data_IF_904611529686
#
_entry.id   IF_904611529686
#
_cell.length_a   1.000
_cell.length_b   1.000
_cell.length_c   1.000
_cell.angle_alpha   90.00
_cell.angle_beta   90.00
_cell.angle_gamma   90.00
#
_symmetry.space_group_name_H-M   'P 1'
#
loop_
_entity.id
_entity.type
_entity.pdbx_description
1 polymer ?
#
# COMPACT_ATOMS: atom_id res chain seq x y z
N UNK A 1 10.18 30.17 -25.48
CA UNK A 1 9.49 28.81 -25.86
C UNK A 1 9.11 28.23 -24.41
N UNK A 2 7.97 28.78 -24.39
CA UNK A 2 6.88 27.70 -23.15
C UNK A 2 6.93 26.48 -23.57
N UNK A 3 7.26 25.69 -22.65
CA UNK A 3 6.90 24.22 -22.64
C UNK A 3 5.19 24.35 -22.10
N UNK A 4 4.88 23.64 -23.39
CA UNK A 4 3.62 23.80 -23.23
C UNK A 4 3.58 22.01 -22.58
N UNK A 5 3.09 22.03 -21.17
CA UNK A 5 2.45 20.82 -20.24
C UNK A 5 1.48 19.93 -21.11
N UNK A 6 2.09 18.85 -21.53
CA UNK A 6 0.82 18.35 -22.25
C UNK A 6 -0.21 17.54 -21.35
N UNK A 7 -1.45 18.26 -21.89
CA UNK A 7 -3.04 18.12 -21.24
C UNK A 7 -3.56 17.23 -21.64
N UNK A 8 -3.50 16.34 -20.86
CA UNK A 8 -3.66 14.91 -21.42
C UNK A 8 -5.37 15.47 -21.12
N UNK A 9 -6.53 15.12 -22.58
CA UNK A 9 -7.34 15.60 -22.25
C UNK A 9 -8.41 14.54 -21.58
N UNK A 10 -8.64 14.29 -20.45
CA UNK A 10 -9.48 13.07 -20.30
C UNK A 10 -10.86 13.44 -20.81
N UNK A 11 -11.59 12.32 -22.00
CA UNK A 11 -12.20 12.12 -22.26
C UNK A 11 -13.56 11.29 -21.51
N UNK A 12 -14.76 11.27 -21.70
CA UNK A 12 -15.66 11.20 -21.12
C UNK A 12 -15.93 9.53 -21.12
N UNK A 13 -15.07 9.12 -22.19
CA UNK A 13 -14.83 7.47 -22.12
C UNK A 13 -13.51 6.91 -21.66
N UNK A 14 -12.64 8.13 -21.30
CA UNK A 14 -11.67 7.45 -20.35
C UNK A 14 -11.36 7.44 -18.40
N UNK A 15 -13.06 8.37 -18.38
CA UNK A 15 -13.40 8.41 -17.29
C UNK A 15 -13.80 6.92 -16.59
N UNK A 16 -13.34 6.33 -15.15
CA UNK A 16 -13.19 5.86 -14.59
C UNK A 16 -14.48 5.40 -13.80
N UNK A 17 -15.20 4.64 -14.24
CA UNK A 17 -16.63 4.04 -13.72
C UNK A 17 -16.79 3.18 -12.67
N UNK A 18 -17.10 3.65 -11.36
CA UNK A 18 -17.19 3.06 -10.34
C UNK A 18 -17.88 1.45 -10.33
N UNK A 19 -16.87 0.18 -9.92
CA UNK A 19 -17.31 -1.55 -10.49
C UNK A 19 -19.12 -1.38 -9.73
N UNK A 20 -18.67 -0.76 -8.38
CA UNK A 20 -20.26 -1.28 -7.95
C UNK A 20 -20.38 0.47 -7.30
N UNK A 21 -21.80 0.79 -7.26
CA UNK A 21 -22.59 2.04 -6.88
C UNK A 21 -23.57 1.16 -5.58
N UNK A 22 -22.78 1.79 -4.42
CA UNK A 22 -23.61 1.45 -2.50
C UNK A 22 -24.53 2.21 -2.68
N UNK A 23 -25.40 2.40 -2.80
CA UNK A 23 -26.92 2.60 -2.23
C UNK A 23 -27.11 2.29 -0.67
N UNK A 24 -27.70 3.63 -0.15
CA UNK A 24 -28.09 3.28 1.67
C UNK A 24 -26.86 2.30 2.17
N UNK A 25 -25.30 2.96 2.10
CA UNK A 25 -24.42 2.54 2.91
C UNK A 25 -24.49 2.71 4.50
N UNK A 26 -24.23 1.95 5.36
CA UNK A 26 -24.58 2.11 6.71
C UNK A 26 -23.04 3.23 7.20
N UNK A 27 -23.50 4.01 8.65
CA UNK A 27 -22.91 5.15 8.57
C UNK A 27 -20.90 4.54 9.06
N UNK A 28 -21.30 3.35 9.31
CA UNK A 28 -20.38 2.59 9.70
C UNK A 28 -19.28 1.54 8.59
N UNK A 29 -19.91 2.22 7.50
CA UNK A 29 -19.43 1.76 5.99
C UNK A 29 -17.53 1.96 6.06
N UNK A 30 -17.11 1.25 5.21
CA UNK A 30 -15.78 1.75 4.99
C UNK A 30 -15.84 1.39 3.26
N UNK A 31 -15.77 2.50 2.73
CA UNK A 31 -15.39 3.11 1.01
C UNK A 31 -15.75 3.58 0.57
N UNK A 32 -16.39 5.03 0.97
CA UNK A 32 -17.19 5.83 0.52
C UNK A 32 -15.66 7.00 0.04
N UNK A 33 -15.15 7.42 1.24
CA UNK A 33 -14.56 8.72 1.07
C UNK A 33 -12.60 8.44 1.20
N UNK A 34 -12.34 9.12 0.40
CA UNK A 34 -10.79 9.07 0.40
C UNK A 34 -9.96 9.96 1.35
N UNK A 35 -9.33 9.16 2.19
CA UNK A 35 -8.76 10.05 3.39
C UNK A 35 -7.23 10.47 2.89
N UNK A 36 -6.47 11.52 2.84
CA UNK A 36 -5.56 11.84 3.08
C UNK A 36 -4.92 12.38 4.44
N UNK A 37 -3.60 11.03 4.94
CA UNK A 37 -3.14 11.36 5.60
C UNK A 37 -1.31 11.60 5.50
N UNK A 38 -1.04 12.80 5.95
CA UNK A 38 0.49 13.48 6.11
C UNK A 38 0.95 13.05 7.40
N UNK A 39 2.08 12.49 7.13
CA UNK A 39 3.06 12.28 8.04
C UNK A 39 4.20 12.89 8.48
N UNK A 40 4.46 13.36 9.08
CA UNK A 40 5.69 14.72 9.10
C UNK A 40 7.02 13.17 9.18
N UNK A 41 7.32 13.40 8.76
CA UNK A 41 8.86 12.47 9.28
C UNK A 41 10.23 13.89 8.85
N UNK A 42 10.14 15.12 8.67
CA UNK A 42 11.54 16.04 8.68
C UNK A 42 11.89 15.31 10.09
N UNK A 43 13.21 15.40 9.90
CA UNK A 43 14.22 15.37 11.16
C UNK A 43 14.63 16.44 11.70
N UNK A 44 14.37 16.73 13.10
CA UNK A 44 14.95 17.87 13.78
C UNK A 44 16.10 18.40 13.65
N UNK A 45 16.35 19.13 12.42
CA UNK A 45 17.65 19.65 11.95
C UNK A 45 18.64 20.28 13.05
N UNK A 46 19.95 19.15 13.16
CA UNK A 46 21.01 19.16 13.84
C UNK A 46 22.19 18.40 13.64
N UNK A 47 21.74 17.69 12.28
CA UNK A 47 22.53 16.95 11.70
C UNK A 47 22.31 16.97 10.09
N UNK A 48 22.62 18.20 9.54
CA UNK A 48 22.51 18.02 7.79
C UNK A 48 24.64 17.18 7.68
N UNK A 49 23.93 16.07 7.00
CA UNK A 49 24.94 16.27 6.00
C UNK A 49 24.25 15.78 4.81
N UNK A 50 24.71 16.60 4.06
CA UNK A 50 24.38 16.95 2.52
C UNK A 50 24.95 15.40 2.03
N UNK A 51 23.42 14.66 1.38
CA UNK A 51 23.93 13.46 0.55
C UNK A 51 22.67 13.09 -0.19
N UNK A 52 22.23 13.89 -1.65
CA UNK A 52 21.63 13.62 -2.56
C UNK A 52 21.24 12.45 -2.72
N UNK A 53 20.52 11.29 -1.85
CA UNK A 53 20.83 10.15 -2.47
C UNK A 53 19.46 9.47 -1.85
N UNK A 54 18.42 9.20 -2.83
CA UNK A 54 17.42 9.01 -2.61
C UNK A 54 16.82 9.19 -1.48
N UNK A 55 16.05 10.06 -1.71
CA UNK A 55 14.54 10.53 -0.26
C UNK A 55 13.77 9.04 0.01
N UNK A 56 13.55 8.34 -0.50
CA UNK A 56 12.85 7.46 -0.62
C UNK A 56 13.25 5.89 0.03
N UNK A 57 14.01 5.54 1.13
CA UNK A 57 14.18 4.59 1.38
C UNK A 57 15.41 4.62 2.98
N UNK A 58 14.86 5.88 3.47
CA UNK A 58 15.41 5.86 4.96
C UNK A 58 15.04 4.87 5.89
N UNK A 59 15.51 4.35 6.45
CA UNK A 59 14.58 3.02 6.88
C UNK A 59 14.12 3.37 8.38
N UNK A 60 14.49 4.49 8.89
CA UNK A 60 13.83 5.01 9.93
C UNK A 60 12.33 5.69 9.81
N UNK A 61 12.26 6.73 8.05
CA UNK A 61 11.22 6.82 7.81
C UNK A 61 10.48 5.55 7.06
N UNK A 62 10.41 4.43 6.62
CA UNK A 62 9.53 3.71 6.91
C UNK A 62 9.27 2.83 7.99
N UNK A 63 9.92 2.77 9.15
CA UNK A 63 9.55 2.42 10.50
C UNK A 63 8.35 3.26 11.03
N UNK A 64 8.26 4.85 11.01
CA UNK A 64 7.46 5.82 11.42
C UNK A 64 5.97 5.55 10.55
N UNK A 65 6.83 5.51 8.99
CA UNK A 65 5.55 5.06 8.45
C UNK A 65 4.45 3.47 8.41
N UNK A 66 5.09 2.82 8.76
CA UNK A 66 4.84 1.59 9.26
C UNK A 66 4.40 1.35 10.23
N UNK A 67 4.62 1.84 11.09
CA UNK A 67 3.73 2.23 12.09
C UNK A 67 2.84 2.64 12.57
N UNK A 68 2.53 3.80 11.57
CA UNK A 68 1.28 4.63 11.40
C UNK A 68 0.28 3.68 10.92
N UNK A 69 0.49 2.85 9.57
CA UNK A 69 -0.39 2.24 9.01
C UNK A 69 -0.65 0.72 9.70
N UNK A 70 -0.13 0.40 10.47
CA UNK A 70 -0.34 -0.79 12.01
C UNK A 70 -1.11 -0.22 12.53
N UNK A 71 -1.05 1.22 13.10
CA UNK A 71 -2.08 1.27 13.95
C UNK A 71 -3.30 2.10 12.98
N UNK A 72 -3.66 2.58 12.07
CA UNK A 72 -4.70 2.69 11.58
C UNK A 72 -5.36 1.65 10.96
N UNK A 73 -4.91 0.49 10.80
CA UNK A 73 -5.29 -0.97 10.27
C UNK A 73 -6.32 -1.16 11.68
N UNK A 74 -5.28 -1.18 12.97
CA UNK A 74 -6.05 -1.89 14.05
C UNK A 74 -7.52 -0.99 14.52
N UNK A 75 -7.31 0.40 14.40
CA UNK A 75 -7.74 1.17 14.89
C UNK A 75 -9.39 1.24 14.12
N UNK A 76 -9.11 0.95 12.46
CA UNK A 76 -10.41 0.56 11.82
C UNK A 76 -10.93 -0.97 12.08
N UNK A 77 -10.00 -1.76 12.00
CA UNK A 77 -10.76 -3.09 12.35
C UNK A 77 -11.82 -3.02 13.97
N UNK A 78 -10.89 -2.86 14.89
CA UNK A 78 -11.39 -2.19 16.40
C UNK A 78 -12.60 -1.84 16.33
N UNK A 79 -12.96 -0.66 15.29
CA UNK A 79 -14.06 0.20 15.07
C UNK A 79 -15.05 -1.13 14.62
N UNK A 80 -14.70 -2.02 14.45
CA UNK A 80 -15.75 -2.73 13.61
C UNK A 80 -16.52 -2.62 12.31
N UNK A 81 -16.22 -1.70 11.67
CA UNK A 81 -16.40 -1.12 10.24
C UNK A 81 -17.23 -2.22 9.41
N UNK A 82 -18.00 -1.56 8.53
CA UNK A 82 -18.58 -2.87 7.76
C UNK A 82 -18.42 -2.53 6.33
N UNK A 83 -17.90 -3.59 5.27
CA UNK A 83 -17.31 -3.99 3.80
C UNK A 83 -18.61 -4.26 3.24
N UNK A 84 -18.61 -4.17 2.15
CA UNK A 84 -19.56 -4.52 1.18
C UNK A 84 -19.30 -5.62 0.35
N UNK A 85 -20.31 -6.88 0.51
CA UNK A 85 -20.23 -7.99 -0.24
C UNK A 85 -20.38 -8.30 -1.87
N UNK A 86 -19.97 -9.19 -2.57
CA UNK A 86 -20.21 -9.07 -3.93
C UNK A 86 -21.67 -9.33 -4.35
N UNK A 87 -21.95 -9.27 -3.16
CA UNK A 87 -23.90 -9.95 -2.87
C UNK A 87 -24.74 -8.55 -2.97
N UNK A 88 -23.69 -7.44 -2.45
CA UNK A 88 -24.22 -6.37 -2.57
C UNK A 88 -25.11 -5.77 -0.73
N UNK A 89 -24.98 -7.49 0.05
CA UNK A 89 -24.86 -7.25 1.66
C UNK A 89 -23.73 -6.98 2.48
N UNK A 90 -24.03 -6.34 3.43
CA UNK A 90 -22.95 -5.33 4.72
C UNK A 90 -22.30 -6.82 5.63
N UNK A 91 -20.69 -6.92 5.73
CA UNK A 91 -20.43 -7.36 6.85
C UNK A 91 -19.31 -7.00 7.55
N UNK A 92 -18.81 -6.97 8.53
CA UNK A 92 -17.99 -6.63 9.92
C UNK A 92 -16.71 -7.11 8.67
N UNK A 93 -15.53 -5.97 8.88
CA UNK A 93 -14.08 -6.18 8.56
C UNK A 93 -13.62 -7.15 9.02
N UNK A 94 -12.47 -8.05 7.75
CA UNK A 94 -12.25 -8.72 8.75
C UNK A 94 -10.24 -8.56 8.22
N UNK A 95 -9.58 -8.82 8.54
CA UNK A 95 -8.18 -8.72 7.85
C UNK A 95 -7.64 -9.07 6.61
N UNK A 96 -9.00 -9.66 5.88
CA UNK A 96 -8.18 -10.01 4.20
C UNK A 96 -8.82 -8.64 4.02
N UNK A 97 -9.40 -8.04 4.51
CA UNK A 97 -10.31 -6.88 3.25
C UNK A 97 -9.72 -5.70 3.37
N UNK A 98 -7.92 -5.38 4.19
CA UNK A 98 -6.98 -5.12 4.04
C UNK A 98 -6.37 -5.11 2.97
N UNK A 99 -5.46 -4.02 2.23
CA UNK A 99 -4.75 -4.20 1.03
C UNK A 99 -4.07 -2.64 1.21
N UNK A 100 -2.32 -2.76 1.07
CA UNK A 100 -1.20 -1.92 1.29
C UNK A 100 -1.11 -1.79 -0.34
N UNK A 101 -1.12 -1.19 -0.73
CA UNK A 101 -0.77 -0.47 -2.27
C UNK A 101 0.88 0.34 -2.02
N UNK A 102 2.18 -0.11 -2.54
CA UNK A 102 3.10 0.97 -2.24
C UNK A 102 3.65 0.40 -4.23
N UNK A 103 4.57 1.99 -4.40
CA UNK A 103 5.14 1.81 -5.92
C UNK A 103 6.58 1.00 -6.02
N UNK A 104 7.09 0.29 -4.72
CA UNK A 104 8.26 -0.65 -4.79
C UNK A 104 8.00 -1.26 -3.40
N UNK A 105 7.71 -2.73 -3.53
CA UNK A 105 7.80 -3.63 -1.99
C UNK A 105 9.07 -3.96 -1.98
N UNK A 106 10.58 -3.87 -2.56
CA UNK A 106 11.54 -4.28 -2.77
C UNK A 106 12.24 -3.88 -1.34
N UNK A 107 12.60 -4.76 -0.15
CA UNK A 107 12.83 -5.03 0.96
C UNK A 107 11.90 -4.61 2.06
N UNK A 108 11.27 -3.71 1.97
CA UNK A 108 9.95 -2.96 2.50
C UNK A 108 9.07 -4.12 2.62
N UNK A 109 8.67 -4.95 1.64
CA UNK A 109 7.64 -6.16 1.75
C UNK A 109 7.39 -7.15 2.93
N UNK A 110 9.24 -7.36 3.06
CA UNK A 110 9.30 -8.50 3.68
C UNK A 110 9.01 -7.83 5.85
N UNK A 111 10.03 -7.06 6.20
CA UNK A 111 9.58 -6.62 6.80
C UNK A 111 8.32 -5.68 7.71
N UNK A 112 7.69 -5.23 6.31
CA UNK A 112 6.26 -5.05 6.33
C UNK A 112 5.25 -6.13 7.12
N UNK A 113 5.90 -7.17 7.06
CA UNK A 113 5.11 -8.26 6.95
C UNK A 113 5.40 -8.83 8.40
N UNK A 114 6.65 -9.44 8.46
CA UNK A 114 7.44 -9.04 10.12
C UNK A 114 6.82 -8.50 11.19
N UNK A 115 6.87 -6.89 10.85
CA UNK A 115 6.42 -5.99 11.99
C UNK A 115 4.84 -6.11 12.07
N UNK A 116 3.92 -6.54 11.32
CA UNK A 116 2.53 -6.63 11.12
C UNK A 116 2.08 -7.81 11.93
N UNK A 117 2.82 -8.73 11.92
CA UNK A 117 2.80 -10.27 12.71
C UNK A 117 3.26 -10.18 13.93
N UNK A 118 4.29 -9.78 14.25
CA UNK A 118 4.57 -8.62 15.34
C UNK A 118 3.36 -8.35 16.27
N UNK A 119 2.69 -6.85 15.39
CA UNK A 119 1.35 -6.46 15.69
C UNK A 119 0.08 -7.34 16.16
N UNK A 120 -0.07 -8.75 16.28
CA UNK A 120 -0.82 -9.15 16.03
C UNK A 120 -1.68 -9.59 14.40
N UNK A 121 -1.13 -8.65 13.28
CA UNK A 121 -2.24 -8.99 11.74
C UNK A 121 -1.15 -9.60 11.13
N UNK A 122 -2.53 -10.45 10.58
CA UNK A 122 -2.03 -11.67 9.86
C UNK A 122 -1.76 -10.78 8.06
N UNK A 123 -0.34 -10.86 7.71
CA UNK A 123 -0.12 -10.03 6.79
C UNK A 123 0.48 -11.17 5.61
N UNK A 124 0.56 -11.23 4.55
CA UNK A 124 1.36 -11.40 3.12
C UNK A 124 2.06 -10.70 2.41
N UNK A 125 2.49 -10.69 1.86
CA UNK A 125 3.60 -9.91 0.67
C UNK A 125 3.57 -10.88 -0.57
N UNK A 126 2.92 -10.24 -2.06
CA UNK A 126 3.19 -11.05 -2.98
C UNK A 126 4.71 -10.66 -3.45
N UNK A 127 5.39 -11.07 -3.41
CA UNK A 127 6.68 -10.68 -4.24
C UNK A 127 6.64 -11.54 -5.17
N UNK A 128 6.24 -10.94 -6.49
CA UNK A 128 7.00 -11.49 -7.70
C UNK A 128 8.13 -11.85 -7.93
N UNK A 129 9.17 -11.46 -7.59
CA UNK A 129 10.54 -11.10 -7.45
C UNK A 129 11.23 -12.35 -7.16
N UNK A 130 11.94 -13.21 -7.89
CA UNK A 130 12.81 -14.52 -7.49
C UNK A 130 12.10 -15.70 -8.49
N UNK A 131 11.39 -15.22 -9.93
CA UNK A 131 11.40 -16.61 -10.78
C UNK A 131 12.59 -17.11 -11.24
N UNK A 132 13.35 -15.82 -11.49
CA UNK A 132 15.20 -16.34 -12.28
C UNK A 132 15.75 -16.28 -11.44
N UNK A 133 15.34 -16.12 -9.76
CA UNK A 133 16.37 -16.57 -8.51
C UNK A 133 16.28 -18.22 -8.34
N UNK A 134 14.97 -18.34 -8.39
CA UNK A 134 15.02 -19.61 -7.60
C UNK A 134 16.28 -20.56 -8.96
N UNK A 135 16.49 -21.53 -7.81
CA UNK A 135 17.92 -22.27 -7.97
C UNK A 135 17.17 -23.27 -9.37
N UNK A 136 16.41 -23.71 -9.22
CA UNK A 136 15.70 -24.54 -10.47
C UNK A 136 15.71 -23.52 -11.63
N UNK A 137 15.72 -22.64 -11.94
CA UNK A 137 15.65 -21.58 -12.96
C UNK A 137 17.07 -21.18 -12.99
N UNK A 138 17.82 -21.20 -12.56
CA UNK A 138 19.30 -20.84 -12.15
C UNK A 138 20.29 -22.11 -13.11
N UNK A 139 19.94 -23.21 -12.76
CA UNK A 139 20.06 -24.39 -12.79
C UNK A 139 19.72 -24.82 -14.24
N UNK A 140 18.58 -24.40 -14.80
CA UNK A 140 18.28 -24.85 -16.31
C UNK A 140 18.91 -23.77 -17.35
N UNK A 141 18.59 -22.49 -16.58
CA UNK A 141 19.73 -21.12 -17.69
C UNK A 141 21.08 -21.61 -17.61
N UNK A 142 22.28 -22.10 -16.43
CA UNK A 142 23.42 -22.65 -16.68
C UNK A 142 23.57 -24.16 -18.02
N UNK A 143 22.13 -24.89 -18.12
CA UNK A 143 22.06 -25.86 -18.83
C UNK A 143 22.10 -25.54 -20.20
N UNK A 144 21.25 -24.48 -20.71
CA UNK A 144 21.16 -24.07 -22.00
C UNK A 144 22.27 -22.90 -22.20
N UNK A 145 23.08 -22.49 -21.49
CA UNK A 145 24.12 -21.68 -22.17
C UNK A 145 25.51 -22.33 -22.25
#
# INVERSE_FOLDING_TARGET
MTEEAAELNYTEAESLIPGRIVEDAPEDWVGGDVELQLLDVSKDTLSASESDEDEGDDPENNERELDFIIQKIKEIHGAKKKVQNPDGTFRQIEWRDFAILRRSLAGWGTRAVEAMRQAGIPAVVNERDGYFEAQEIQLLLALLS
#
